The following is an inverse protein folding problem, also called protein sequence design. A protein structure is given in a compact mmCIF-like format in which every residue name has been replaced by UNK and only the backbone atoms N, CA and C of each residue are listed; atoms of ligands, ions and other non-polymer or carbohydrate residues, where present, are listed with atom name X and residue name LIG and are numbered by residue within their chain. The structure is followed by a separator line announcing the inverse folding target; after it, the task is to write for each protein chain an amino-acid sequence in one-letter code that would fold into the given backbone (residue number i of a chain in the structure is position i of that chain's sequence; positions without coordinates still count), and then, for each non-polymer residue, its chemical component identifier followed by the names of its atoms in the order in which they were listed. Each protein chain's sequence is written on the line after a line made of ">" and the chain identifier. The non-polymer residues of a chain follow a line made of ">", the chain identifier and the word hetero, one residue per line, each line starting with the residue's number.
data_IF_178697870419
#
_entry.id   IF_178697870419
#
_cell.length_a   1.000
_cell.length_b   1.000
_cell.length_c   1.000
_cell.angle_alpha   90.00
_cell.angle_beta   90.00
_cell.angle_gamma   90.00
#
_symmetry.space_group_name_H-M   'P 1'
#
loop_
_entity.id
_entity.type
_entity.pdbx_description
1 polymer ?
#
# COMPACT_ATOMS: atom_id res chain seq x y z
N UNK A 1 3.26 41.90 -17.20
CA UNK A 1 2.32 41.52 -17.94
C UNK A 1 3.10 39.85 -18.21
N UNK A 2 4.35 39.78 -17.96
CA UNK A 2 5.08 38.12 -18.57
C UNK A 2 4.95 37.88 -17.23
N UNK A 3 5.59 37.76 -16.07
CA UNK A 3 5.51 37.53 -14.95
C UNK A 3 4.53 36.57 -14.74
N UNK A 4 3.14 37.48 -14.14
CA UNK A 4 1.97 36.93 -14.39
C UNK A 4 1.45 35.19 -15.07
N UNK A 5 2.07 35.44 -16.04
CA UNK A 5 1.91 34.04 -17.42
C UNK A 5 3.11 33.13 -16.80
N UNK A 6 4.15 33.42 -16.21
CA UNK A 6 4.96 32.23 -16.02
C UNK A 6 4.49 31.74 -14.47
N UNK A 7 3.97 32.22 -13.48
CA UNK A 7 3.53 31.95 -12.60
C UNK A 7 1.96 31.11 -12.66
N UNK A 8 1.41 31.33 -13.98
CA UNK A 8 0.11 30.63 -14.08
C UNK A 8 0.78 29.46 -14.74
N UNK A 9 1.83 29.20 -15.38
CA UNK A 9 2.14 27.87 -16.08
C UNK A 9 2.86 27.14 -15.07
N UNK A 10 3.85 27.63 -14.16
CA UNK A 10 4.08 26.62 -13.06
C UNK A 10 3.92 26.35 -12.45
N UNK A 11 2.32 27.00 -11.36
CA UNK A 11 1.24 25.92 -10.71
C UNK A 11 0.51 25.59 -11.72
N UNK A 12 0.14 25.31 -12.63
CA UNK A 12 -0.40 24.31 -13.86
C UNK A 12 0.10 23.18 -13.80
N UNK A 13 2.15 23.17 -14.22
CA UNK A 13 2.98 21.74 -13.89
C UNK A 13 2.62 21.27 -12.76
N UNK A 14 2.80 21.96 -11.54
CA UNK A 14 2.66 21.42 -10.45
C UNK A 14 1.62 20.59 -9.99
N UNK A 15 0.21 21.62 -10.55
CA UNK A 15 -1.21 20.92 -10.71
C UNK A 15 -1.54 19.25 -11.37
N UNK A 16 -0.79 19.87 -12.50
CA UNK A 16 -0.56 18.71 -13.22
C UNK A 16 0.31 16.96 -12.12
N UNK A 17 1.55 17.66 -12.13
CA UNK A 17 2.17 16.76 -11.63
C UNK A 17 1.78 15.81 -10.35
N UNK A 18 1.34 16.88 -9.27
CA UNK A 18 0.71 16.09 -8.01
C UNK A 18 -0.50 15.41 -8.57
N UNK A 19 -1.63 15.49 -9.36
CA UNK A 19 -2.63 14.92 -9.65
C UNK A 19 -1.54 13.38 -10.29
N UNK A 20 -1.12 13.41 -11.23
CA UNK A 20 -0.51 12.22 -11.95
C UNK A 20 0.21 11.50 -10.77
N UNK A 21 0.90 12.02 -9.84
CA UNK A 21 1.41 11.00 -8.14
C UNK A 21 0.06 10.47 -7.63
N UNK A 22 -0.78 11.60 -7.51
CA UNK A 22 -1.90 10.74 -6.75
C UNK A 22 -2.92 9.74 -7.87
N UNK A 23 -2.94 9.51 -9.30
CA UNK A 23 -3.39 8.64 -10.11
C UNK A 23 -2.58 7.41 -9.86
N UNK A 24 -1.53 7.41 -10.32
CA UNK A 24 -0.41 6.20 -10.05
C UNK A 24 -0.31 5.91 -8.76
N UNK A 25 -0.42 6.54 -7.87
CA UNK A 25 -1.02 6.29 -6.07
C UNK A 25 -1.91 5.40 -6.35
N UNK A 26 -2.90 5.61 -6.60
CA UNK A 26 -4.72 5.11 -6.80
C UNK A 26 -4.22 3.85 -7.52
N UNK A 27 -3.61 3.43 -8.73
CA UNK A 27 -3.56 2.67 -9.54
C UNK A 27 -2.78 1.53 -9.33
N UNK A 28 -1.83 1.56 -7.78
CA UNK A 28 -0.98 0.56 -7.29
C UNK A 28 -2.01 0.13 -6.27
N UNK A 29 -3.22 0.47 -5.90
CA UNK A 29 -3.84 -0.17 -5.16
C UNK A 29 -4.77 -0.84 -5.68
N UNK A 30 -4.70 -0.86 -6.86
CA UNK A 30 -5.91 -1.57 -7.61
C UNK A 30 -5.82 -3.31 -7.38
N UNK A 31 -4.75 -3.90 -7.15
CA UNK A 31 -4.30 -5.16 -7.20
C UNK A 31 -3.91 -5.57 -5.61
N UNK A 32 -4.84 -6.09 -5.10
CA UNK A 32 -4.40 -6.60 -3.60
C UNK A 32 -3.07 -6.90 -3.01
N UNK A 33 -2.15 -7.57 -3.94
CA UNK A 33 -0.73 -7.96 -3.65
C UNK A 33 0.29 -6.57 -3.84
N UNK A 34 -0.23 -5.87 -4.59
CA UNK A 34 0.10 -3.91 -4.41
C UNK A 34 0.19 -3.20 -3.83
N UNK A 35 -1.12 -3.32 -2.57
CA UNK A 35 -1.73 -2.61 -2.02
C UNK A 35 -1.04 -3.24 -0.63
N UNK A 36 -0.98 -4.40 -0.01
CA UNK A 36 0.14 -5.22 0.50
C UNK A 36 1.51 -5.04 0.06
N UNK A 37 2.29 -4.98 -0.74
CA UNK A 37 3.15 -4.16 -0.82
C UNK A 37 3.86 -2.79 -0.54
N UNK A 38 2.88 -2.18 -0.97
CA UNK A 38 3.37 -0.41 -0.81
C UNK A 38 2.64 -0.28 0.64
N UNK A 39 2.02 -1.09 1.77
CA UNK A 39 1.43 -0.88 2.63
C UNK A 39 3.58 -2.09 3.51
N UNK A 40 4.07 -2.84 2.88
CA UNK A 40 4.92 -3.45 3.58
C UNK A 40 6.03 -1.97 3.49
N UNK A 41 5.95 -1.45 2.16
CA UNK A 41 7.37 -0.11 2.01
C UNK A 41 6.74 0.69 3.18
N UNK A 42 6.20 0.91 3.04
CA UNK A 42 5.04 2.17 4.00
C UNK A 42 5.82 2.12 5.61
N UNK A 43 5.11 0.41 6.22
CA UNK A 43 5.52 0.39 7.54
C UNK A 43 6.91 -0.26 7.27
N UNK A 44 7.87 -0.03 6.65
CA UNK A 44 9.23 0.06 7.42
C UNK A 44 9.80 -1.06 7.21
N UNK A 45 9.27 -2.06 6.35
CA UNK A 45 9.85 -3.14 5.70
C UNK A 45 11.24 -2.51 4.31
N UNK A 46 12.13 -3.76 4.29
CA UNK A 46 13.10 -2.91 3.06
C UNK A 46 12.17 -3.12 1.75
N UNK A 47 12.76 -2.03 0.94
CA UNK A 47 11.55 -1.73 -0.34
C UNK A 47 12.14 -2.86 -1.51
N UNK A 48 13.21 -3.34 -1.73
CA UNK A 48 13.74 -4.33 -2.34
C UNK A 48 13.01 -6.00 -1.76
N UNK A 49 12.43 -5.93 -0.37
CA UNK A 49 11.99 -7.15 0.11
C UNK A 49 10.72 -6.71 -0.36
N UNK A 50 9.82 -5.36 -0.29
CA UNK A 50 8.66 -5.42 -0.42
C UNK A 50 8.17 -5.39 -1.67
N UNK A 51 9.08 -4.89 -2.62
CA UNK A 51 9.04 -5.24 -4.34
C UNK A 51 8.83 -6.85 -4.48
N UNK A 52 9.56 -7.73 -4.04
CA UNK A 52 9.53 -8.72 -4.33
C UNK A 52 9.20 -9.96 -3.73
N UNK A 53 8.31 -9.25 -2.74
CA UNK A 53 7.20 -10.04 -2.18
C UNK A 53 5.90 -10.48 -2.98
N UNK A 54 6.11 -11.58 -2.60
CA UNK A 54 4.48 -11.99 -3.65
C UNK A 54 3.27 -12.15 -2.37
N UNK A 55 2.55 -11.77 -2.01
CA UNK A 55 1.30 -11.70 -1.05
C UNK A 55 0.60 -12.68 -1.23
N UNK A 56 0.01 -13.66 -0.70
CA UNK A 56 -1.15 -14.60 -0.98
C UNK A 56 -2.04 -14.76 -0.20
N UNK A 57 -3.16 -14.85 -0.71
CA UNK A 57 -4.88 -14.81 0.15
C UNK A 57 -4.62 -16.04 0.72
N UNK A 58 -5.04 -16.19 1.78
CA UNK A 58 -5.30 -17.09 2.96
C UNK A 58 -6.44 -17.43 3.46
N UNK A 59 -7.54 -18.46 2.49
CA UNK A 59 -8.27 -18.81 3.16
C UNK A 59 -8.67 -19.06 4.55
N UNK A 60 -7.90 -19.72 5.10
CA UNK A 60 -8.20 -20.45 6.37
C UNK A 60 -7.71 -19.25 7.60
N UNK A 61 -6.90 -17.94 7.50
CA UNK A 61 -6.85 -17.15 8.13
C UNK A 61 -8.05 -15.75 7.79
N UNK A 62 -8.40 -15.75 6.47
CA UNK A 62 -9.50 -14.92 6.39
C UNK A 62 -11.29 -15.60 7.08
N UNK A 63 -11.22 -16.88 7.35
CA UNK A 63 -12.02 -17.68 7.87
C UNK A 63 -11.92 -16.84 9.41
N UNK A 64 -10.81 -17.75 9.97
CA UNK A 64 -10.63 -17.09 11.38
C UNK A 64 -10.81 -15.49 11.91
N UNK A 65 -10.46 -14.65 11.00
CA UNK A 65 -10.52 -13.20 11.53
C UNK A 65 -11.41 -12.55 10.82
N UNK A 66 -12.58 -13.27 9.73
CA UNK A 66 -13.28 -12.79 9.23
C UNK A 66 -13.64 -11.57 8.57
N UNK A 67 -12.30 -11.51 8.10
CA UNK A 67 -11.29 -10.71 7.08
C UNK A 67 -11.00 -11.03 5.83
N UNK A 68 -10.50 -10.54 4.53
CA UNK A 68 -9.95 -10.75 3.76
C UNK A 68 -8.00 -10.87 3.95
N UNK A 69 -7.87 -11.82 4.64
CA UNK A 69 -6.36 -11.75 4.70
C UNK A 69 -5.33 -12.13 3.43
N UNK A 70 -4.16 -10.90 3.30
CA UNK A 70 -2.92 -11.63 2.52
C UNK A 70 -2.17 -11.93 4.05
N UNK A 71 -1.22 -13.09 3.05
CA UNK A 71 -0.21 -13.52 4.13
C UNK A 71 1.31 -12.90 3.26
N UNK A 72 2.37 -13.15 4.03
CA UNK A 72 3.73 -12.63 3.25
C UNK A 72 4.46 -13.90 3.78
N UNK A 73 5.35 -14.69 2.75
CA UNK A 73 6.24 -15.57 3.24
C UNK A 73 6.77 -14.98 4.28
N UNK A 74 7.40 -15.74 5.31
CA UNK A 74 8.15 -15.63 6.65
C UNK A 74 9.38 -14.61 5.82
N UNK A 75 10.13 -14.84 5.18
CA UNK A 75 11.71 -14.75 4.73
C UNK A 75 11.32 -13.18 4.75
N UNK A 76 10.06 -12.46 4.13
CA UNK A 76 10.26 -10.57 4.09
C UNK A 76 9.65 -11.02 5.17
N UNK A 77 8.79 -11.31 6.40
CA UNK A 77 8.10 -10.53 7.92
C UNK A 77 9.23 -9.47 8.07
N UNK A 78 8.53 -8.94 8.60
CA UNK A 78 9.25 -7.42 9.26
C UNK A 78 8.93 -6.87 10.63
N UNK A 79 9.65 -6.22 10.97
CA UNK A 79 9.08 -5.89 12.21
C UNK A 79 8.85 -3.85 11.59
N UNK A 80 6.90 -3.60 11.95
CA UNK A 80 6.91 -2.46 12.11
C UNK A 80 7.80 -1.02 12.84
N UNK A 81 6.92 0.09 12.82
CA UNK A 81 7.59 0.96 13.43
C UNK A 81 7.30 0.93 14.40
N UNK A 82 6.28 0.15 14.96
CA UNK A 82 6.00 0.03 16.22
C UNK A 82 6.32 -0.89 17.23
N UNK A 83 7.21 -1.71 16.92
CA UNK A 83 8.11 -3.04 16.77
C UNK A 83 6.93 -4.49 16.99
N UNK A 84 6.24 -4.52 16.02
CA UNK A 84 5.54 -5.83 16.12
C UNK A 84 5.58 -6.41 14.70
N UNK A 85 6.12 -7.73 15.03
CA UNK A 85 6.30 -8.43 13.95
C UNK A 85 5.28 -8.52 12.68
N UNK A 86 5.47 -8.28 11.28
CA UNK A 86 4.35 -8.43 10.37
C UNK A 86 4.34 -9.60 9.59
N UNK A 87 3.13 -10.57 9.73
CA UNK A 87 3.64 -11.11 8.44
C UNK A 87 1.88 -11.50 7.58
N UNK A 88 1.07 -10.34 8.32
CA UNK A 88 -0.81 -10.81 7.55
C UNK A 88 -0.73 -9.58 7.64
N UNK A 89 -1.82 -9.51 6.64
CA UNK A 89 -2.55 -8.26 6.13
C UNK A 89 -3.82 -7.99 5.99
N UNK A 90 -4.90 -7.39 6.65
CA UNK A 90 -5.98 -7.64 6.80
C UNK A 90 -6.38 -6.45 5.01
N UNK A 91 -6.81 -6.54 4.09
CA UNK A 91 -7.15 -5.93 2.87
C UNK A 91 -8.57 -5.97 2.01
N UNK A 92 -9.04 -4.51 2.53
CA UNK A 92 -10.28 -4.04 2.16
C UNK A 92 -10.19 -3.51 0.92
N UNK A 93 -11.30 -3.45 0.29
CA UNK A 93 -11.77 -3.17 -0.97
C UNK A 93 -12.38 -2.14 -0.79
N UNK A 94 -12.60 -1.03 -1.49
CA UNK A 94 -12.96 0.19 -1.26
C UNK A 94 -13.92 0.62 -3.33
N UNK A 95 -14.77 0.60 -3.58
CA UNK A 95 -15.51 1.47 -4.42
C UNK A 95 -15.09 0.16 -5.66
N UNK A 96 -15.06 -1.49 -4.66
CA UNK A 96 -14.84 -2.34 -5.80
C UNK A 96 -13.12 -2.40 -6.63
N UNK A 97 -12.54 -1.37 -6.48
CA UNK A 97 -11.54 -1.44 -7.43
C UNK A 97 -10.23 -1.00 -6.30
N UNK A 98 -10.37 -0.35 -5.61
CA UNK A 98 -8.83 0.21 -4.68
C UNK A 98 -8.98 -0.51 -3.38
N UNK A 99 -7.40 -1.30 -2.95
CA UNK A 99 -7.56 -2.05 -2.17
C UNK A 99 -6.33 -1.13 -1.36
N UNK A 100 -6.74 -1.43 0.16
CA UNK A 100 -6.39 -0.68 1.38
C UNK A 100 -5.70 -1.95 1.84
N UNK A 101 -4.42 -2.19 2.56
CA UNK A 101 -3.87 -3.20 3.52
C UNK A 101 -3.39 -2.44 4.67
N UNK A 102 -3.77 -3.20 5.82
CA UNK A 102 -3.62 -3.22 7.18
C UNK A 102 -2.49 -4.17 7.72
N UNK A 103 -1.47 -4.16 8.40
CA UNK A 103 -0.95 -5.30 8.50
C UNK A 103 -1.96 -5.32 9.97
N UNK A 104 -1.75 -6.85 9.96
CA UNK A 104 -2.77 -7.42 11.05
C UNK A 104 -1.89 -7.74 12.14
N UNK A 105 -2.20 -6.91 13.76
CA UNK A 105 -1.42 -7.34 14.53
C UNK A 105 -1.67 -8.36 15.41
N UNK A 106 -0.53 -8.98 15.96
CA UNK A 106 -1.10 -10.17 16.57
C UNK A 106 -1.45 -9.65 17.74
N UNK A 107 -3.05 -10.65 17.56
CA UNK A 107 -3.64 -9.99 18.83
C UNK A 107 -3.19 -10.91 20.14
N UNK A 108 -3.48 -10.16 21.09
CA UNK A 108 -2.56 -10.47 22.13
C UNK A 108 -3.26 -11.46 23.63
#
# INVERSE_FOLDING_TARGET
>A
MKTTKIKIRIKRIIYTVVSLILILGLLITVFPKNAVRATMAIEGAPFSAALKCNPKYSQSNSKAFKATIYTIPLKYSFTDMNGFKVSMFDVRSYLWVFHIAYPTQPEF
#
